data_IF_776434088224
#
_entry.id   IF_776434088224
#
_cell.length_a   1.000
_cell.length_b   1.000
_cell.length_c   1.000
_cell.angle_alpha   90.00
_cell.angle_beta   90.00
_cell.angle_gamma   90.00
#
_symmetry.space_group_name_H-M   'P 1'
#
loop_
_entity.id
_entity.type
_entity.pdbx_description
1 polymer ?
#
# COMPACT_ATOMS: atom_id res chain seq x y z
N UNK A 1 15.25 11.45 5.91
CA UNK A 1 14.69 11.14 4.98
C UNK A 1 13.78 12.14 3.91
N UNK A 2 13.72 13.18 3.62
CA UNK A 2 13.00 13.55 2.47
C UNK A 2 14.12 13.59 1.61
N UNK A 3 15.53 13.95 2.03
CA UNK A 3 16.64 14.08 0.90
C UNK A 3 16.81 12.33 0.34
N UNK A 4 16.86 11.54 0.74
CA UNK A 4 16.75 10.36 0.03
C UNK A 4 15.78 10.21 -0.52
N UNK A 5 14.39 10.32 -0.73
CA UNK A 5 13.35 10.81 -1.57
C UNK A 5 13.80 10.88 -3.43
N UNK A 6 15.03 11.25 -3.32
CA UNK A 6 15.81 12.06 -4.67
C UNK A 6 17.15 10.63 -5.10
N UNK A 7 17.45 9.81 -4.13
CA UNK A 7 18.15 8.81 -4.48
C UNK A 7 18.35 7.92 -5.44
N UNK A 8 19.66 7.76 -6.21
CA UNK A 8 19.38 7.10 -7.66
C UNK A 8 19.50 6.18 -7.75
N UNK A 9 19.40 5.23 -6.39
CA UNK A 9 19.10 3.89 -6.02
C UNK A 9 16.92 4.20 -6.13
N UNK A 10 16.33 3.54 -6.74
CA UNK A 10 14.94 3.08 -6.79
C UNK A 10 14.66 3.29 -5.29
N UNK A 11 14.87 1.94 -5.05
CA UNK A 11 14.08 1.15 -3.96
C UNK A 11 14.36 2.25 -2.88
N UNK A 12 15.52 2.88 -2.83
CA UNK A 12 15.57 3.98 -1.42
C UNK A 12 14.84 5.06 -1.57
N UNK A 13 14.37 5.37 -3.15
CA UNK A 13 13.94 6.97 -3.33
C UNK A 13 12.12 6.11 -2.89
N UNK A 14 11.93 5.56 -3.17
CA UNK A 14 10.61 4.70 -2.76
C UNK A 14 9.99 4.19 -1.68
N UNK A 15 10.92 3.77 -0.86
CA UNK A 15 10.98 3.59 0.38
C UNK A 15 10.75 4.89 1.16
N UNK A 16 12.09 5.36 1.53
CA UNK A 16 11.84 7.00 1.52
C UNK A 16 10.80 7.47 2.04
N UNK A 17 10.15 7.73 0.74
CA UNK A 17 8.43 8.51 -0.11
C UNK A 17 7.55 8.32 0.74
N UNK A 18 7.47 6.70 1.19
CA UNK A 18 6.51 5.81 1.82
C UNK A 18 6.08 6.27 3.38
N UNK A 19 7.73 6.17 3.69
CA UNK A 19 8.06 6.27 5.17
C UNK A 19 7.71 7.89 5.23
N UNK A 20 7.88 9.16 4.41
CA UNK A 20 7.19 10.36 4.87
C UNK A 20 6.12 10.77 4.26
N UNK A 21 5.63 10.38 3.40
CA UNK A 21 3.92 10.30 3.51
C UNK A 21 3.22 9.66 4.46
N UNK A 22 3.67 8.34 4.96
CA UNK A 22 2.81 7.37 6.44
C UNK A 22 3.20 9.00 7.62
N UNK A 23 3.96 9.35 7.83
CA UNK A 23 4.78 10.20 9.12
C UNK A 23 3.40 11.21 8.77
N UNK A 24 3.14 11.95 7.58
CA UNK A 24 2.73 13.34 7.03
C UNK A 24 0.68 12.47 7.34
N UNK A 25 0.88 11.44 7.37
CA UNK A 25 -0.62 10.84 7.43
C UNK A 25 -0.95 10.84 8.66
N UNK A 26 -0.16 9.95 9.92
CA UNK A 26 -0.37 9.71 11.56
C UNK A 26 -0.53 11.21 11.81
N UNK A 27 0.42 12.45 11.43
CA UNK A 27 0.40 13.58 12.19
C UNK A 27 -1.24 14.46 11.56
N UNK A 28 -1.72 13.85 10.84
CA UNK A 28 -2.83 14.36 10.87
C UNK A 28 -4.06 13.71 11.53
N UNK A 29 -4.52 14.85 12.40
CA UNK A 29 -5.58 14.31 13.40
C UNK A 29 -6.91 14.20 13.09
N UNK A 30 -7.49 14.18 11.85
CA UNK A 30 -8.43 13.87 11.12
C UNK A 30 -8.63 12.84 10.54
N UNK A 31 -7.34 12.17 10.80
CA UNK A 31 -7.27 10.61 10.42
C UNK A 31 -7.45 9.61 10.87
N UNK A 32 -7.70 10.07 12.57
CA UNK A 32 -7.49 9.00 13.12
C UNK A 32 -8.17 8.20 13.58
N UNK A 33 -9.61 8.08 13.17
CA UNK A 33 -10.41 7.13 12.95
C UNK A 33 -9.99 6.39 11.71
N UNK A 34 -9.43 6.58 10.69
CA UNK A 34 -9.53 5.68 10.07
C UNK A 34 -8.14 4.59 10.17
N UNK A 35 -7.13 5.03 11.08
CA UNK A 35 -6.02 4.10 11.36
C UNK A 35 -6.49 3.42 12.33
N UNK A 36 -7.66 4.04 13.43
CA UNK A 36 -8.19 2.63 14.26
C UNK A 36 -8.77 1.55 13.65
N UNK A 37 -9.21 1.93 12.23
CA UNK A 37 -10.27 1.28 10.88
C UNK A 37 -8.87 0.05 10.85
N UNK A 38 -7.87 0.45 9.92
CA UNK A 38 -7.07 0.00 9.18
C UNK A 38 -6.60 -1.22 10.41
N UNK A 39 -5.96 -0.88 11.63
CA UNK A 39 -5.71 -1.41 12.39
C UNK A 39 -6.82 -3.01 12.59
N UNK A 40 -8.00 -3.13 13.03
CA UNK A 40 -9.20 -3.38 13.08
C UNK A 40 -9.54 -4.42 11.79
N UNK A 41 -8.75 -4.10 10.93
CA UNK A 41 -9.52 -4.69 9.78
C UNK A 41 -8.14 -5.35 9.07
N UNK A 42 -6.83 -5.57 9.76
CA UNK A 42 -6.06 -6.63 9.64
C UNK A 42 -5.97 -7.42 10.54
N UNK A 43 -6.30 -8.68 9.96
CA UNK A 43 -6.52 -10.20 10.40
C UNK A 43 -5.08 -10.64 10.54
N UNK A 44 -3.97 -10.36 10.02
CA UNK A 44 -2.20 -10.93 10.03
C UNK A 44 -2.33 -10.06 11.60
N UNK A 45 -2.57 -8.94 12.00
CA UNK A 45 -2.20 -8.07 13.18
C UNK A 45 -0.63 -7.27 12.90
N UNK A 46 0.01 -7.32 11.89
CA UNK A 46 1.22 -6.86 11.04
C UNK A 46 0.87 -5.40 11.26
N UNK A 47 2.36 -4.85 11.37
CA UNK A 47 2.57 -3.40 11.55
C UNK A 47 3.20 -3.20 10.14
N UNK A 48 2.47 -2.60 9.01
CA UNK A 48 2.12 -2.32 7.59
C UNK A 48 2.45 -0.82 7.59
N UNK A 49 3.64 -1.06 6.37
CA UNK A 49 3.87 0.27 5.94
C UNK A 49 3.02 1.60 5.98
N UNK A 50 1.81 0.74 4.99
CA UNK A 50 0.54 2.24 5.11
C UNK A 50 -0.77 1.75 5.38
N UNK A 51 -1.61 2.14 6.14
CA UNK A 51 -3.14 1.77 6.31
C UNK A 51 -3.51 1.51 5.20
N UNK A 52 -4.15 0.07 5.48
CA UNK A 52 -5.02 0.17 4.66
C UNK A 52 -6.22 0.65 3.92
N UNK A 53 -7.04 0.97 3.38
CA UNK A 53 -8.15 1.56 2.92
C UNK A 53 -9.54 1.09 3.25
N UNK A 54 -10.49 1.55 3.42
CA UNK A 54 -11.75 1.35 3.98
C UNK A 54 -12.54 0.37 2.70
N UNK A 55 -11.94 1.34 1.31
CA UNK A 55 -12.98 0.43 0.71
C UNK A 55 -12.71 -1.14 0.23
N UNK A 56 -14.29 -1.25 0.29
CA UNK A 56 -14.77 -3.04 0.29
C UNK A 56 -14.77 -3.35 -1.22
N UNK A 57 -14.77 -2.63 -2.24
CA UNK A 57 -15.03 -3.36 -3.85
C UNK A 57 -13.94 -3.07 -4.29
N UNK A 58 -13.84 -4.66 -4.59
CA UNK A 58 -12.35 -5.28 -5.75
C UNK A 58 -12.25 -4.58 -6.48
N UNK A 59 -12.64 -4.22 -7.19
CA UNK A 59 -12.54 -2.94 -8.98
C UNK A 59 -12.01 -1.86 -8.32
N UNK A 60 -12.96 -1.39 -7.21
CA UNK A 60 -11.77 -0.49 -7.23
C UNK A 60 -10.34 -0.14 -6.25
N UNK A 61 -10.45 -1.19 -5.84
CA UNK A 61 -9.21 -1.26 -5.18
C UNK A 61 -8.09 -1.75 -6.19
N UNK A 62 -8.58 -2.88 -7.09
CA UNK A 62 -7.62 -2.89 -8.25
C UNK A 62 -7.42 -1.39 -8.69
N UNK A 63 -8.47 -0.95 -9.39
CA UNK A 63 -7.82 0.29 -9.70
C UNK A 63 -6.88 1.55 -9.43
N UNK A 64 -7.19 1.83 -8.20
CA UNK A 64 -6.09 2.40 -7.41
C UNK A 64 -4.77 1.65 -7.11
N UNK A 65 -4.59 0.35 -7.10
CA UNK A 65 -3.65 -0.02 -7.26
C UNK A 65 -2.89 0.03 -8.51
N UNK A 66 -3.14 0.01 -9.58
CA UNK A 66 -2.89 -0.26 -10.78
C UNK A 66 -2.63 1.21 -11.62
N UNK A 67 -3.25 2.16 -10.67
CA UNK A 67 -3.00 3.84 -11.39
C UNK A 67 -2.08 4.45 -11.07
N UNK A 68 -0.87 4.38 -11.89
CA UNK A 68 0.70 5.32 -11.76
C UNK A 68 0.86 6.43 -11.76
N UNK A 69 -0.28 7.67 -12.08
CA UNK A 69 -0.76 8.56 -11.75
C UNK A 69 -0.75 8.95 -10.11
N UNK A 70 -1.40 8.01 -9.45
CA UNK A 70 -1.33 7.89 -7.78
C UNK A 70 -0.41 8.31 -7.07
N UNK A 71 -0.32 8.70 -5.85
CA UNK A 71 1.00 8.24 -4.96
C UNK A 71 1.36 7.05 -4.51
N UNK A 72 2.19 6.28 -4.31
CA UNK A 72 2.94 5.04 -4.20
C UNK A 72 2.52 4.95 -2.96
N UNK A 73 1.83 5.66 -1.57
CA UNK A 73 1.22 5.46 -0.59
C UNK A 73 0.23 4.54 -0.79
N UNK A 74 -0.55 5.63 -1.67
CA UNK A 74 -2.44 5.19 -2.26
C UNK A 74 -2.59 3.78 -2.65
N UNK A 75 -1.43 3.95 -3.23
CA UNK A 75 -1.31 2.63 -4.28
C UNK A 75 -1.08 1.24 -2.85
N UNK A 76 -0.22 1.21 -2.19
CA UNK A 76 -0.07 0.73 -1.55
C UNK A 76 -0.95 0.62 -0.33
N UNK A 77 -1.72 1.02 0.05
CA UNK A 77 -3.05 1.36 0.85
C UNK A 77 -4.08 0.39 0.03
N UNK A 78 -4.38 0.62 -0.95
CA UNK A 78 -5.26 -0.34 -2.12
C UNK A 78 -4.67 -1.99 -1.70
N UNK A 79 -3.50 -1.99 -1.96
CA UNK A 79 -2.98 -3.42 -2.05
C UNK A 79 -2.84 -3.67 -0.53
N UNK A 80 -2.33 -3.55 0.39
CA UNK A 80 -2.93 -3.62 1.25
C UNK A 80 -4.40 -4.00 2.26
N UNK A 81 -5.38 -3.36 1.78
CA UNK A 81 -6.98 -3.53 1.44
C UNK A 81 -7.32 -5.02 0.89
N UNK A 82 -6.72 -5.32 -0.30
CA UNK A 82 -6.74 -6.50 -0.85
C UNK A 82 -6.32 -7.55 -0.43
N UNK A 83 -5.22 -7.58 0.40
CA UNK A 83 -4.59 -8.80 1.08
C UNK A 83 -5.56 -8.89 2.73
N UNK A 84 -6.14 -7.67 2.54
CA UNK A 84 -7.07 -7.56 4.03
C UNK A 84 -8.21 -8.67 3.34
N UNK A 85 -8.70 -8.34 2.41
CA UNK A 85 -10.16 -8.84 2.30
C UNK A 85 -9.93 -10.42 1.67
N UNK A 86 -8.76 -10.72 1.48
CA UNK A 86 -8.04 -12.18 1.01
C UNK A 86 -9.29 -12.78 -0.20
N UNK A 87 -10.00 -12.42 -0.89
CA UNK A 87 -10.72 -13.24 -1.91
C UNK A 87 -10.28 -13.79 -3.22
N UNK A 88 -10.61 -14.30 -3.95
CA UNK A 88 -10.02 -14.78 -5.28
C UNK A 88 -9.83 -13.91 -5.99
N UNK A 89 -11.00 -12.75 -6.49
CA UNK A 89 -10.51 -11.56 -7.27
C UNK A 89 -9.46 -10.62 -6.22
N UNK A 90 -9.29 -10.65 -5.13
CA UNK A 90 -8.25 -9.76 -4.89
C UNK A 90 -6.96 -10.47 -5.19
N UNK A 91 -7.05 -11.75 -5.12
CA UNK A 91 -5.81 -12.39 -5.04
C UNK A 91 -5.31 -11.97 -6.50
N UNK A 92 -6.58 -12.48 -7.94
CA UNK A 92 -6.04 -11.73 -8.98
C UNK A 92 -5.58 -10.49 -9.32
N UNK A 93 -6.69 -9.66 -8.39
CA UNK A 93 -5.79 -8.04 -8.93
C UNK A 93 -4.28 -7.90 -7.90
N UNK A 94 -3.68 -8.20 -7.26
CA UNK A 94 -2.63 -8.61 -6.71
C UNK A 94 -1.63 -9.41 -7.44
N UNK A 95 -2.12 -10.20 -8.21
CA UNK A 95 -1.28 -10.48 -9.10
C UNK A 95 -0.32 -9.68 -10.59
N UNK A 96 -1.83 -9.54 -10.88
CA UNK A 96 -1.91 -7.89 -12.17
C UNK A 96 -0.65 -6.75 -11.05
N UNK A 97 -0.79 -6.91 -10.25
CA UNK A 97 0.10 -5.51 -9.66
C UNK A 97 1.62 -5.90 -9.76
N UNK A 98 1.67 -7.74 -9.72
CA UNK A 98 3.38 -7.61 -10.10
C UNK A 98 3.82 -7.38 -11.52
N UNK A 99 3.08 -7.31 -12.32
CA UNK A 99 3.47 -7.15 -13.50
C UNK A 99 4.15 -5.37 -13.50
N UNK A 100 3.73 -4.86 -12.75
CA UNK A 100 3.63 -3.31 -12.71
C UNK A 100 5.35 -3.09 -13.05
N UNK A 101 6.50 -2.16 -13.30
CA UNK A 101 7.29 -1.51 -13.27
C UNK A 101 8.03 -1.06 -11.87
N UNK A 102 6.95 -0.91 -10.92
CA UNK A 102 7.44 0.00 -9.73
C UNK A 102 8.23 -1.12 -9.04
N UNK A 103 9.42 -1.06 -8.68
CA UNK A 103 10.59 -1.81 -7.92
C UNK A 103 9.92 -1.96 -6.48
N UNK A 104 9.45 -1.36 -5.54
CA UNK A 104 8.84 -1.51 -4.41
C UNK A 104 7.79 -1.86 -4.34
N UNK A 105 6.84 -1.48 -5.14
CA UNK A 105 5.19 -2.83 -4.83
C UNK A 105 5.48 -3.78 -5.70
N UNK A 106 6.40 -4.03 -6.59
CA UNK A 106 6.01 -5.43 -7.00
C UNK A 106 7.26 -6.32 -6.06
N UNK A 107 7.99 -5.98 -5.03
CA UNK A 107 8.63 -6.77 -4.14
C UNK A 107 7.90 -7.19 -3.46
N UNK A 108 6.80 -5.61 -2.87
CA UNK A 108 5.82 -6.01 -1.30
C UNK A 108 5.10 -7.03 -1.96
N UNK A 109 4.22 -7.16 -3.04
CA UNK A 109 3.31 -7.88 -3.96
C UNK A 109 3.75 -9.46 -3.58
N UNK A 110 5.01 -9.71 -4.22
CA UNK A 110 5.56 -10.96 -4.22
C UNK A 110 5.52 -11.30 -2.80
N UNK A 111 6.25 -10.55 -1.80
CA UNK A 111 6.04 -11.11 -0.47
C UNK A 111 4.97 -11.36 0.23
N UNK A 112 3.65 -11.00 -0.16
CA UNK A 112 2.39 -10.98 0.23
C UNK A 112 1.84 -12.04 0.02
N UNK A 113 2.25 -12.44 -1.85
CA UNK A 113 1.87 -14.21 -2.18
C UNK A 113 2.98 -15.14 -1.57
N UNK A 114 3.67 -15.07 -1.17
CA UNK A 114 4.61 -15.87 -0.20
C UNK A 114 4.35 -16.49 1.01
N UNK A 115 3.25 -15.60 1.45
CA UNK A 115 3.01 -15.72 2.74
C UNK A 115 1.71 -16.09 2.99
#
# INVERSE_FOLDING_TARGET
MKEYCQDNIKEVAETCQLAVERINWLLDEKKKSEIDNAYKQNPYCSVDPTPSISIKDTQELKEILLNESLPLFERYRAMFALRNKGDDDSVIALAEGISYRNACLVKLTKLIFIV
#
